data_IF_301118702257
#
_entry.id   IF_301118702257
#
_cell.length_a   1.000
_cell.length_b   1.000
_cell.length_c   1.000
_cell.angle_alpha   90.00
_cell.angle_beta   90.00
_cell.angle_gamma   90.00
#
_symmetry.space_group_name_H-M   'P 1'
#
loop_
_entity.id
_entity.type
_entity.pdbx_description
1 polymer ?
#
# COMPACT_ATOMS: atom_id res chain seq x y z
N UNK A 1 45.30 -36.07 -47.93
CA UNK A 1 44.11 -36.29 -46.93
C UNK A 1 44.59 -35.36 -45.52
N UNK A 2 44.53 -34.27 -45.28
CA UNK A 2 44.30 -33.66 -43.37
C UNK A 2 43.36 -34.03 -42.49
N UNK A 3 43.88 -34.33 -41.11
CA UNK A 3 43.31 -34.77 -40.28
C UNK A 3 43.99 -33.42 -39.28
N UNK A 4 43.09 -33.13 -38.71
CA UNK A 4 42.96 -31.89 -37.35
C UNK A 4 42.39 -32.67 -36.25
N UNK A 5 42.96 -32.71 -34.77
CA UNK A 5 42.51 -33.03 -34.18
C UNK A 5 42.05 -32.10 -33.31
N UNK A 6 40.71 -31.87 -32.63
CA UNK A 6 39.77 -30.86 -32.15
C UNK A 6 40.21 -30.84 -30.66
N UNK A 7 40.68 -29.58 -30.51
CA UNK A 7 40.76 -29.32 -28.77
C UNK A 7 38.96 -29.02 -28.56
N UNK A 8 39.13 -30.18 -26.94
CA UNK A 8 38.00 -29.59 -26.42
C UNK A 8 38.08 -28.30 -25.41
N UNK A 9 37.41 -27.29 -25.43
CA UNK A 9 37.42 -26.57 -24.59
C UNK A 9 36.31 -26.60 -23.27
N UNK A 10 36.47 -27.00 -22.14
CA UNK A 10 35.87 -27.27 -20.74
C UNK A 10 35.49 -25.92 -20.93
N UNK A 11 34.29 -25.28 -20.73
CA UNK A 11 33.60 -23.86 -20.22
C UNK A 11 33.44 -23.99 -18.97
N UNK A 12 33.91 -23.70 -17.85
CA UNK A 12 33.55 -23.54 -16.45
C UNK A 12 32.62 -22.41 -16.29
N UNK A 13 31.33 -22.87 -16.54
CA UNK A 13 30.64 -21.90 -15.77
C UNK A 13 30.44 -21.26 -14.63
N UNK A 14 30.46 -20.49 -14.10
CA UNK A 14 30.54 -19.80 -13.06
C UNK A 14 29.19 -19.23 -13.06
N UNK A 15 28.68 -20.34 -11.57
CA UNK A 15 26.99 -19.62 -11.74
C UNK A 15 27.74 -18.57 -10.86
N UNK A 16 27.17 -17.01 -10.86
CA UNK A 16 26.60 -16.14 -10.22
C UNK A 16 25.33 -15.95 -9.67
N UNK A 17 25.54 -16.91 -7.88
CA UNK A 17 24.20 -17.12 -7.33
C UNK A 17 24.13 -15.49 -6.98
N UNK A 18 23.47 -14.75 -7.32
CA UNK A 18 23.25 -13.47 -6.74
C UNK A 18 22.89 -13.25 -5.44
N UNK A 19 23.58 -13.22 -4.70
CA UNK A 19 22.81 -12.51 -3.27
C UNK A 19 22.89 -11.18 -3.54
N UNK A 20 21.37 -10.94 -3.58
CA UNK A 20 20.92 -9.85 -3.54
C UNK A 20 20.11 -9.74 -2.09
N UNK A 21 20.89 -8.21 -1.28
CA UNK A 21 20.41 -8.15 0.05
C UNK A 21 18.83 -8.19 0.24
N UNK A 22 18.31 -8.67 1.09
CA UNK A 22 17.33 -9.11 1.77
C UNK A 22 16.12 -7.40 1.15
N UNK A 23 14.77 -7.29 0.65
CA UNK A 23 14.21 -6.24 0.77
C UNK A 23 14.17 -5.63 1.70
N UNK A 24 14.25 -4.05 2.10
CA UNK A 24 15.03 -3.02 2.99
C UNK A 24 13.11 -3.22 4.33
N UNK A 25 13.16 -3.10 4.97
CA UNK A 25 11.89 -3.08 5.88
C UNK A 25 10.78 -1.91 5.85
N UNK A 26 10.11 -2.20 4.89
CA UNK A 26 8.89 -0.89 4.88
C UNK A 26 8.48 -0.25 6.77
N UNK A 27 9.24 0.84 6.50
CA UNK A 27 8.50 1.56 8.05
C UNK A 27 7.72 2.84 7.71
N UNK A 28 8.04 3.41 6.87
CA UNK A 28 7.41 4.57 6.13
C UNK A 28 6.54 4.42 4.22
N UNK A 29 5.19 5.42 4.13
CA UNK A 29 5.02 5.41 3.10
C UNK A 29 4.61 6.65 2.92
N UNK A 30 4.81 7.26 2.15
CA UNK A 30 4.53 9.08 2.06
C UNK A 30 3.58 9.61 1.15
N UNK A 31 3.28 8.05 0.73
CA UNK A 31 2.27 8.31 -1.09
C UNK A 31 2.48 9.24 -1.95
N UNK A 32 3.60 9.56 -2.17
CA UNK A 32 4.45 10.58 -3.11
C UNK A 32 5.21 9.77 -4.60
N UNK A 33 5.11 10.21 -5.63
CA UNK A 33 5.61 9.48 -6.66
C UNK A 33 7.39 9.43 -6.64
N UNK A 34 8.08 9.97 -5.77
CA UNK A 34 9.24 10.36 -5.37
C UNK A 34 9.58 8.96 -4.89
N UNK A 35 9.31 8.75 -3.78
CA UNK A 35 9.44 7.67 -2.51
C UNK A 35 8.34 6.55 -2.27
N UNK A 36 7.53 6.42 -2.96
CA UNK A 36 6.72 5.48 -2.94
C UNK A 36 7.18 4.36 -3.89
N UNK A 37 7.63 2.80 -3.45
CA UNK A 37 7.76 1.91 -4.40
C UNK A 37 6.87 1.39 -5.14
N UNK A 38 6.99 1.60 -6.74
CA UNK A 38 5.74 1.21 -7.76
C UNK A 38 5.09 -0.12 -7.40
N UNK A 39 5.79 -1.05 -6.67
CA UNK A 39 5.36 -2.35 -6.41
C UNK A 39 4.10 -2.50 -5.05
N UNK A 40 4.65 -1.34 -4.29
CA UNK A 40 3.73 -1.16 -2.78
C UNK A 40 2.23 -0.77 -2.95
N UNK A 41 1.84 0.03 -4.39
CA UNK A 41 0.00 0.22 -4.10
C UNK A 41 -0.21 -0.91 -5.45
N UNK A 42 -0.54 -2.32 -4.50
CA UNK A 42 -1.09 -3.85 -5.17
C UNK A 42 -2.28 -3.43 -6.01
N UNK A 43 -3.51 -2.74 -5.46
CA UNK A 43 -4.88 -2.50 -6.10
C UNK A 43 -5.17 -1.63 -5.39
N UNK A 44 -6.57 -0.82 -6.17
CA UNK A 44 -7.17 0.29 -5.66
C UNK A 44 -6.86 1.70 -5.40
N UNK A 45 -5.92 1.74 -6.08
CA UNK A 45 -5.16 3.08 -5.94
C UNK A 45 -5.32 4.30 -7.02
N UNK A 46 -5.40 5.53 -6.56
CA UNK A 46 -5.22 6.58 -8.41
C UNK A 46 -4.11 6.47 -8.30
N UNK A 47 -3.94 7.35 -9.27
CA UNK A 47 -2.35 8.39 -9.33
C UNK A 47 -2.13 9.42 -8.18
N UNK A 48 -0.96 9.56 -7.93
CA UNK A 48 -0.47 10.82 -6.44
C UNK A 48 -0.96 11.82 -6.92
N UNK A 49 -2.11 12.94 -6.31
CA UNK A 49 -2.43 13.92 -6.34
C UNK A 49 -1.72 15.01 -5.29
N UNK A 50 -1.78 16.06 -5.60
CA UNK A 50 -1.12 17.38 -4.49
C UNK A 50 -2.18 18.36 -4.43
N UNK A 51 -2.27 18.56 -2.64
CA UNK A 51 -2.90 19.49 -2.15
C UNK A 51 -2.47 20.55 -1.74
N UNK A 52 -1.49 20.81 -2.48
CA UNK A 52 -0.61 22.01 -2.33
C UNK A 52 0.83 21.54 -2.14
N UNK A 53 1.70 22.82 -1.98
CA UNK A 53 3.48 22.80 -1.77
C UNK A 53 3.82 21.62 -0.81
N UNK A 54 4.27 20.32 -1.21
CA UNK A 54 4.68 19.10 -0.43
C UNK A 54 4.05 18.26 0.31
N UNK A 55 1.98 18.56 0.05
CA UNK A 55 0.83 17.81 0.52
C UNK A 55 1.27 16.85 -0.72
N UNK A 56 1.23 15.37 -0.71
CA UNK A 56 0.73 14.38 -1.30
C UNK A 56 -0.08 13.24 -1.13
N UNK A 57 -0.66 12.83 -1.74
CA UNK A 57 -1.75 12.15 -1.27
C UNK A 57 -2.54 10.67 -2.64
N UNK A 58 -2.77 9.36 -2.61
CA UNK A 58 -3.71 8.99 -3.60
C UNK A 58 -5.47 8.63 -2.66
N UNK A 59 -5.55 8.52 -3.65
CA UNK A 59 -7.04 7.78 -3.41
C UNK A 59 -7.33 6.85 -3.14
N UNK A 60 -7.83 5.92 -2.70
CA UNK A 60 -8.62 4.70 -2.38
C UNK A 60 -9.69 4.89 -3.06
N UNK A 61 -9.55 4.18 -4.32
CA UNK A 61 -10.22 3.88 -5.61
C UNK A 61 -10.98 2.83 -5.45
N UNK A 62 -12.74 3.05 -5.34
CA UNK A 62 -13.26 1.85 -4.99
C UNK A 62 -13.74 1.36 -3.66
N UNK A 63 -13.82 0.50 -3.22
CA UNK A 63 -14.16 -0.25 -1.86
C UNK A 63 -13.14 -1.03 -1.27
N UNK A 64 -12.28 -0.89 -2.02
CA UNK A 64 -10.84 -1.74 -1.74
C UNK A 64 -9.52 -1.36 -1.86
N UNK A 65 -8.37 -1.55 -1.01
CA UNK A 65 -7.31 -1.03 -1.55
C UNK A 65 -6.30 -1.14 -0.93
N UNK A 66 -4.74 -1.79 -1.59
CA UNK A 66 -3.98 -2.79 -0.69
C UNK A 66 -2.76 -1.98 -0.87
N UNK A 67 -1.91 -2.31 0.05
CA UNK A 67 -0.69 -2.04 0.31
C UNK A 67 0.43 -3.55 0.53
N UNK A 68 1.50 -3.79 -0.53
CA UNK A 68 2.22 -4.40 -0.14
C UNK A 68 3.51 -3.79 0.77
N UNK A 69 3.83 -4.49 1.86
CA UNK A 69 4.80 -4.08 2.71
C UNK A 69 5.97 -4.94 3.33
N UNK A 70 6.74 -5.12 3.55
CA UNK A 70 8.08 -5.99 3.87
C UNK A 70 8.28 -6.00 5.49
N UNK A 71 8.18 -6.97 5.87
CA UNK A 71 8.83 -6.98 7.64
C UNK A 71 9.62 -7.76 7.57
N UNK A 72 10.96 -7.69 8.16
CA UNK A 72 11.90 -8.26 8.97
C UNK A 72 11.42 -9.37 9.55
N UNK A 73 10.47 -9.10 10.33
CA UNK A 73 10.77 -10.32 11.74
C UNK A 73 8.64 -10.65 11.35
N UNK A 74 8.63 -11.60 12.06
CA UNK A 74 6.97 -11.56 12.82
C UNK A 74 6.85 -10.66 13.85
N UNK A 75 5.71 -10.25 14.20
CA UNK A 75 5.66 -9.49 15.58
C UNK A 75 4.61 -8.22 15.54
N UNK A 76 4.05 -8.17 16.69
CA UNK A 76 3.24 -7.36 16.37
C UNK A 76 3.63 -5.97 15.57
N UNK A 77 2.53 -5.11 15.15
CA UNK A 77 2.30 -3.76 14.49
C UNK A 77 2.11 -2.77 14.94
N UNK A 78 2.21 -1.49 14.71
CA UNK A 78 1.33 -0.66 14.91
C UNK A 78 1.09 0.01 13.28
N UNK A 79 0.14 0.08 12.63
CA UNK A 79 -0.29 0.73 11.55
C UNK A 79 -1.09 2.08 12.02
N UNK A 80 0.17 3.27 11.19
CA UNK A 80 -0.38 4.49 11.48
C UNK A 80 -0.31 4.62 10.35
N UNK A 81 -1.92 5.47 9.73
CA UNK A 81 -1.76 6.19 8.21
C UNK A 81 -2.94 7.71 8.84
N UNK A 82 -2.23 8.66 7.81
CA UNK A 82 -3.39 9.78 7.75
C UNK A 82 -3.83 9.81 6.10
N UNK A 83 -5.52 10.07 6.54
CA UNK A 83 -6.50 9.78 6.04
C UNK A 83 -7.44 10.64 5.74
N UNK A 84 -8.50 10.86 4.77
CA UNK A 84 -9.46 11.35 5.10
C UNK A 84 -10.69 10.63 3.90
N UNK A 85 -11.52 10.86 4.51
CA UNK A 85 -13.07 10.32 3.30
C UNK A 85 -13.29 11.51 2.14
N UNK A 86 -13.73 10.45 1.12
CA UNK A 86 -14.44 11.43 -0.28
C UNK A 86 -15.74 11.64 0.81
N UNK A 87 -15.86 12.72 1.06
CA UNK A 87 -17.73 12.96 1.25
C UNK A 87 -18.84 13.76 0.02
N UNK A 88 -19.86 14.18 0.95
CA UNK A 88 -20.70 15.31 -0.24
C UNK A 88 -21.75 15.26 0.90
N UNK A 89 -22.39 16.61 0.33
CA UNK A 89 -23.72 16.72 1.78
C UNK A 89 -24.29 15.05 2.13
N UNK A 90 -25.17 15.23 3.13
CA UNK A 90 -25.97 14.33 4.04
C UNK A 90 -24.95 12.64 3.13
N UNK A 91 -23.93 12.43 3.49
CA UNK A 91 -22.99 11.18 2.82
C UNK A 91 -22.87 10.72 4.51
N UNK A 92 -23.45 9.58 3.98
CA UNK A 92 -23.22 8.45 5.69
C UNK A 92 -22.06 8.39 6.06
N UNK A 93 -22.05 7.98 7.36
CA UNK A 93 -20.66 7.93 7.91
C UNK A 93 -19.87 6.62 7.32
N UNK A 94 -18.61 6.95 6.75
CA UNK A 94 -17.65 6.01 6.40
C UNK A 94 -16.73 5.31 7.79
N UNK A 95 -16.63 4.11 7.09
CA UNK A 95 -15.94 3.29 7.94
C UNK A 95 -14.75 2.76 7.19
N UNK A 96 -13.78 2.08 7.69
CA UNK A 96 -12.11 1.78 7.44
C UNK A 96 -12.28 0.63 7.92
N UNK A 97 -12.17 -1.17 7.44
CA UNK A 97 -11.74 -1.88 7.92
C UNK A 97 -10.80 -2.11 7.91
N UNK A 98 -9.55 -2.46 8.56
CA UNK A 98 -8.35 -3.11 7.99
C UNK A 98 -7.85 -4.31 8.50
N UNK A 99 -7.56 -4.78 6.97
CA UNK A 99 -7.04 -6.34 7.75
C UNK A 99 -5.65 -6.47 7.16
N UNK A 100 -4.54 -7.34 7.86
CA UNK A 100 -3.36 -7.64 7.37
C UNK A 100 -3.36 -9.65 6.93
N UNK A 101 -2.47 -8.90 5.71
CA UNK A 101 -2.63 -11.25 4.73
C UNK A 101 -3.77 -11.72 4.75
N UNK A 102 -4.88 -10.58 5.09
CA UNK A 102 -6.77 -11.18 4.82
C UNK A 102 -7.07 -11.33 6.16
N UNK A 103 -6.36 -11.48 7.34
CA UNK A 103 -7.16 -11.49 9.14
C UNK A 103 -7.57 -10.32 8.93
N UNK A 104 -8.56 -10.03 9.25
CA UNK A 104 -9.31 -8.40 10.02
C UNK A 104 -9.07 -8.49 11.47
N UNK A 105 -8.57 -7.12 11.36
CA UNK A 105 -8.01 -6.55 12.88
C UNK A 105 -8.89 -5.69 13.38
N UNK A 106 -9.18 -5.00 12.51
CA UNK A 106 -10.06 -3.71 13.41
C UNK A 106 -11.50 -3.09 12.22
N UNK A 107 -11.87 -2.26 12.60
CA UNK A 107 -12.97 -1.34 12.10
C UNK A 107 -12.84 -0.37 12.75
N UNK A 108 -12.75 1.13 11.70
CA UNK A 108 -12.71 2.38 11.93
C UNK A 108 -13.88 3.46 11.56
N UNK A 109 -14.53 4.06 12.41
CA UNK A 109 -15.23 5.11 11.72
C UNK A 109 -13.95 6.81 11.26
N UNK A 110 -14.12 6.87 10.05
CA UNK A 110 -13.98 8.22 9.86
C UNK A 110 -13.72 9.02 9.84
N UNK A 111 -12.92 10.42 10.47
CA UNK A 111 -13.68 11.61 11.04
C UNK A 111 -14.15 12.15 9.26
N UNK A 112 -14.83 13.50 9.32
CA UNK A 112 -14.98 14.42 8.12
C UNK A 112 -13.27 14.78 7.35
N UNK A 113 -12.32 14.71 8.45
CA UNK A 113 -11.31 15.46 7.75
C UNK A 113 -9.98 15.03 7.63
N UNK A 114 -9.24 15.20 7.63
CA UNK A 114 -7.66 14.58 7.91
C UNK A 114 -7.46 14.23 9.16
N UNK A 115 -7.28 13.09 9.47
CA UNK A 115 -6.59 12.50 10.68
C UNK A 115 -5.71 11.77 10.77
N UNK A 116 -4.94 11.21 12.10
CA UNK A 116 -4.31 10.16 11.75
C UNK A 116 -4.86 9.12 12.53
N UNK A 117 -4.75 7.78 12.01
CA UNK A 117 -5.26 6.38 12.61
C UNK A 117 -4.09 5.99 13.30
N UNK A 118 -4.39 5.30 14.64
CA UNK A 118 -3.63 4.11 14.60
C UNK A 118 -4.15 2.60 15.24
N UNK A 119 -3.58 1.40 14.43
CA UNK A 119 -4.40 0.29 14.61
C UNK A 119 -3.27 -0.72 14.64
N UNK A 120 -3.03 -1.03 16.55
CA UNK A 120 -2.54 -2.54 16.78
C UNK A 120 -3.11 -3.43 16.55
N UNK A 121 -2.21 -3.91 15.51
CA UNK A 121 -1.81 -5.51 14.65
C UNK A 121 -1.50 -6.29 15.17
N UNK A 122 -2.04 -7.76 15.65
CA UNK A 122 -1.24 -8.62 16.22
C UNK A 122 -0.06 -9.60 15.71
N UNK A 123 0.36 -10.76 16.29
CA UNK A 123 1.90 -11.06 15.26
C UNK A 123 1.35 -11.64 14.59
N UNK A 124 0.17 -12.86 14.87
CA UNK A 124 -0.37 -13.98 13.67
C UNK A 124 -1.05 -13.18 12.28
N UNK A 125 -0.97 -11.98 12.68
CA UNK A 125 -1.20 -11.12 11.03
C UNK A 125 -0.12 -10.67 10.14
N UNK A 126 1.15 -11.36 10.55
CA UNK A 126 2.36 -10.78 10.30
C UNK A 126 3.07 -12.11 9.45
N UNK A 127 4.16 -12.08 8.70
CA UNK A 127 5.02 -13.11 8.31
C UNK A 127 6.07 -12.26 8.02
N UNK A 128 7.20 -12.87 8.08
CA UNK A 128 8.40 -12.39 7.59
C UNK A 128 8.51 -12.35 5.99
N UNK A 129 9.16 -11.12 5.49
CA UNK A 129 9.04 -11.01 3.87
C UNK A 129 7.44 -9.90 3.91
N UNK A 130 7.22 -10.23 2.90
CA UNK A 130 5.93 -9.43 2.26
C UNK A 130 4.75 -9.82 2.74
N UNK A 131 4.26 -8.99 2.91
CA UNK A 131 2.97 -8.63 3.48
C UNK A 131 1.71 -7.35 3.01
N UNK A 132 1.09 -8.00 2.92
CA UNK A 132 -0.47 -7.19 2.46
C UNK A 132 -1.49 -6.70 3.65
N UNK A 133 -1.52 -5.06 3.59
CA UNK A 133 -2.46 -4.35 3.80
C UNK A 133 -3.88 -4.22 3.60
N UNK A 134 -4.89 -4.53 3.70
CA UNK A 134 -5.92 -4.36 2.99
C UNK A 134 -6.64 -3.12 3.59
N UNK A 135 -6.94 -2.49 2.59
CA UNK A 135 -8.20 -1.16 3.62
C UNK A 135 -9.41 -1.38 2.76
N UNK A 136 -10.60 -2.05 3.49
CA UNK A 136 -12.23 -1.96 2.90
C UNK A 136 -12.82 -1.19 3.51
N UNK A 137 -13.90 -0.65 2.54
CA UNK A 137 -14.70 0.75 2.63
C UNK A 137 -16.42 0.31 2.65
N UNK A 138 -17.03 1.42 3.46
CA UNK A 138 -18.43 1.46 3.45
C UNK A 138 -18.79 1.39 2.12
N UNK A 139 -18.23 2.78 1.77
CA UNK A 139 -18.61 3.34 0.67
C UNK A 139 -17.40 3.52 -0.28
N UNK A 140 -18.16 3.69 -2.15
CA UNK A 140 -16.56 4.34 -2.26
C UNK A 140 -17.54 4.86 -3.55
N UNK A 141 -17.54 6.78 -4.15
CA UNK A 141 -18.86 7.06 -5.08
C UNK A 141 -18.28 8.07 -5.40
N UNK A 142 -18.49 8.48 -6.89
CA UNK A 142 -17.83 8.69 -7.85
C UNK A 142 -18.23 10.26 -7.75
N UNK A 143 -17.24 11.42 -7.51
CA UNK A 143 -17.72 13.01 -7.19
C UNK A 143 -18.61 13.83 -8.63
N UNK A 144 -18.33 12.88 -9.30
CA UNK A 144 -19.62 13.60 -10.77
C UNK A 144 -20.94 12.87 -10.50
N UNK A 145 -21.41 12.09 -9.61
CA UNK A 145 -22.34 11.53 -9.16
C UNK A 145 -23.36 12.31 -8.02
N UNK A 146 -22.19 12.78 -7.25
CA UNK A 146 -23.00 13.38 -5.76
C UNK A 146 -22.76 14.63 -5.37
N UNK A 147 -21.67 15.64 -6.21
CA UNK A 147 -21.35 16.66 -5.86
C UNK A 147 -21.98 17.87 -7.05
N UNK A 148 -22.46 18.36 -7.20
CA UNK A 148 -23.20 19.15 -8.42
C UNK A 148 -22.00 19.85 -8.91
N UNK A 149 -21.83 19.74 -10.08
CA UNK A 149 -20.65 20.30 -10.93
C UNK A 149 -19.07 19.94 -10.85
N UNK A 150 -18.92 18.81 -10.40
CA UNK A 150 -17.84 18.15 -10.58
C UNK A 150 -18.16 16.89 -11.45
N UNK A 151 -16.78 16.85 -12.33
CA UNK A 151 -16.43 16.04 -13.22
C UNK A 151 -15.64 14.69 -12.97
N UNK A 152 -15.43 14.26 -11.57
CA UNK A 152 -14.68 13.32 -11.48
C UNK A 152 -15.19 11.85 -11.55
N UNK A 153 -15.39 11.01 -12.14
CA UNK A 153 -15.75 9.87 -12.19
C UNK A 153 -15.23 8.31 -11.75
N UNK A 154 -13.98 8.42 -11.04
CA UNK A 154 -13.63 7.75 -10.35
C UNK A 154 -14.75 7.64 -8.65
N UNK A 155 -14.50 6.22 -8.63
CA UNK A 155 -15.27 5.79 -7.14
C UNK A 155 -14.18 5.90 -6.01
N UNK A 156 -14.68 7.22 -5.48
CA UNK A 156 -13.96 7.32 -4.10
C UNK A 156 -13.96 7.05 -2.90
N UNK A 157 -12.92 6.43 -2.13
CA UNK A 157 -13.55 6.30 -0.57
C UNK A 157 -12.92 6.75 0.51
N UNK A 158 -11.94 7.24 0.11
CA UNK A 158 -10.36 7.93 1.23
C UNK A 158 -9.38 8.41 0.32
N UNK A 159 -9.14 9.59 0.80
CA UNK A 159 -7.82 9.97 0.22
C UNK A 159 -6.96 9.53 1.82
N UNK A 160 -5.24 9.09 1.12
CA UNK A 160 -4.19 8.68 2.09
C UNK A 160 -2.98 9.60 1.82
N UNK A 161 -2.57 10.14 2.89
CA UNK A 161 -1.46 11.14 2.79
C UNK A 161 0.12 10.35 2.65
N UNK A 162 -0.10 9.72 4.48
CA UNK A 162 1.21 8.54 4.24
C UNK A 162 0.54 7.39 5.57
N UNK A 163 1.26 6.14 5.59
CA UNK A 163 1.42 5.51 6.48
C UNK A 163 2.80 4.98 6.82
N UNK A 164 2.73 4.20 8.27
CA UNK A 164 3.46 4.39 8.92
C UNK A 164 3.20 2.65 9.88
N UNK A 165 4.52 2.06 9.78
CA UNK A 165 4.42 0.69 10.44
C UNK A 165 5.71 0.47 11.59
N UNK A 166 5.70 0.22 12.52
CA UNK A 166 6.10 0.34 13.95
C UNK A 166 6.45 -0.95 14.63
N UNK A 167 7.14 -1.18 15.04
CA UNK A 167 6.61 -2.57 15.86
C UNK A 167 6.39 -2.06 17.06
N UNK A 168 5.00 -3.56 17.38
CA UNK A 168 4.37 -3.22 18.25
C UNK A 168 4.57 -4.38 19.75
N UNK A 169 4.99 -4.44 20.68
CA UNK A 169 4.78 -5.64 21.56
C UNK A 169 3.53 -6.65 21.37
#
# INVERSE_FOLDING_TARGET
>A
MRGRPGLLAASLALGLSGCGAPPAETRFLNFDPESTPREALVSGWSGFESGGPGDTFVWAQGRKAAVEVQARKAGGRLVRFRCWPFRWEGAPPQTLSLAVNGSRVETLGLSGEARVYSVATPTEAWRPGKNVVTFEFAYAEAPKDRVPGQADARTLAAAFDWMEILPHP
#
